data_IF_097778323602
#
_entry.id   IF_097778323602
#
_cell.length_a   1.000
_cell.length_b   1.000
_cell.length_c   1.000
_cell.angle_alpha   90.00
_cell.angle_beta   90.00
_cell.angle_gamma   90.00
#
_symmetry.space_group_name_H-M   'P 1'
#
loop_
_entity.id
_entity.type
_entity.pdbx_description
1 polymer ?
#
# COMPACT_ATOMS: atom_id res chain seq x y z
N UNK A 1 8.06 -28.38 -2.61
CA UNK A 1 8.25 -27.19 -2.24
C UNK A 1 7.28 -26.20 -1.91
N UNK A 2 6.31 -25.49 -0.72
CA UNK A 2 5.72 -24.84 -0.29
C UNK A 2 6.54 -24.79 1.27
N UNK A 3 7.16 -24.00 1.21
CA UNK A 3 7.84 -23.13 2.68
C UNK A 3 6.87 -21.72 3.01
N UNK A 4 5.92 -21.58 2.99
CA UNK A 4 4.89 -20.66 3.43
C UNK A 4 3.50 -20.66 4.21
N UNK A 5 3.41 -21.63 5.36
CA UNK A 5 2.29 -21.35 6.19
C UNK A 5 2.97 -20.93 7.37
N UNK A 6 3.86 -20.25 8.05
CA UNK A 6 4.10 -19.01 8.93
C UNK A 6 4.26 -17.94 8.27
N UNK A 7 3.36 -17.10 8.87
CA UNK A 7 3.43 -15.94 8.99
C UNK A 7 4.72 -15.38 9.29
N UNK A 8 5.59 -14.44 8.46
CA UNK A 8 6.22 -13.48 8.99
C UNK A 8 6.13 -12.91 10.16
N UNK A 9 7.31 -12.56 11.08
CA UNK A 9 6.49 -12.00 12.35
C UNK A 9 6.59 -10.87 12.55
N UNK A 10 6.56 -9.86 11.05
CA UNK A 10 6.19 -8.71 10.68
C UNK A 10 4.73 -8.55 10.44
N UNK A 11 4.46 -9.83 9.57
CA UNK A 11 3.31 -10.06 9.34
C UNK A 11 2.24 -10.42 10.58
N UNK A 12 2.44 -10.98 11.18
CA UNK A 12 1.57 -11.75 12.73
C UNK A 12 1.52 -10.18 13.71
N UNK A 13 2.27 -9.23 13.40
CA UNK A 13 2.25 -7.99 14.41
C UNK A 13 1.43 -7.05 14.19
N UNK A 14 0.04 -7.14 14.46
CA UNK A 14 -0.91 -5.66 13.50
C UNK A 14 -0.44 -4.66 14.39
N UNK A 15 -0.04 -3.72 15.47
CA UNK A 15 0.54 -2.93 16.04
C UNK A 15 1.21 -2.48 15.33
N UNK A 16 2.18 -3.24 14.53
CA UNK A 16 3.82 -3.08 14.13
C UNK A 16 3.15 -2.69 12.61
N UNK A 17 2.68 -3.33 11.97
CA UNK A 17 2.00 -3.01 10.57
C UNK A 17 0.91 -1.77 10.28
N UNK A 18 0.39 -0.76 11.45
CA UNK A 18 -0.40 0.19 11.88
C UNK A 18 1.10 1.16 11.82
N UNK A 19 1.31 1.01 12.90
CA UNK A 19 2.94 2.03 12.62
C UNK A 19 3.41 2.13 11.72
N UNK A 20 4.21 1.14 10.97
CA UNK A 20 4.64 1.38 9.45
C UNK A 20 3.69 1.92 8.48
N UNK A 21 2.23 1.29 8.55
CA UNK A 21 1.42 2.56 8.00
C UNK A 21 1.19 4.01 7.92
N UNK A 22 1.61 3.82 9.38
CA UNK A 22 1.48 5.46 9.75
C UNK A 22 2.64 6.35 9.55
N UNK A 23 3.92 5.71 9.56
CA UNK A 23 4.96 6.27 9.27
C UNK A 23 5.29 6.81 7.53
N UNK A 24 4.58 5.63 7.09
CA UNK A 24 4.70 5.66 5.21
C UNK A 24 3.61 6.88 4.80
N UNK A 25 2.79 6.98 5.79
CA UNK A 25 1.68 8.20 5.39
C UNK A 25 2.25 9.53 5.95
N UNK A 26 2.76 9.68 6.77
CA UNK A 26 3.32 10.53 7.11
C UNK A 26 5.01 11.21 6.24
N UNK A 27 5.59 10.21 5.99
CA UNK A 27 6.55 10.29 5.19
C UNK A 27 5.61 11.21 3.53
N UNK A 28 4.90 10.58 2.83
CA UNK A 28 3.88 10.57 2.13
C UNK A 28 3.59 12.05 1.62
N UNK A 29 3.43 12.78 3.26
CA UNK A 29 3.38 14.21 3.33
C UNK A 29 4.25 15.13 3.02
N UNK A 30 4.98 14.35 3.16
CA UNK A 30 6.68 15.36 3.28
C UNK A 30 7.83 15.05 2.13
N UNK A 31 7.32 14.25 1.27
CA UNK A 31 7.98 13.79 -0.01
C UNK A 31 6.89 14.42 -0.99
N UNK A 32 7.97 14.93 -1.95
CA UNK A 32 7.07 15.80 -2.93
C UNK A 32 6.86 15.14 -4.19
N UNK A 33 7.56 14.21 -3.94
CA UNK A 33 7.34 13.18 -5.40
C UNK A 33 6.76 11.66 -5.21
N UNK A 34 6.17 11.99 -3.85
CA UNK A 34 5.21 10.23 -3.34
C UNK A 34 3.69 10.83 -3.71
N UNK A 35 3.02 9.66 -4.13
CA UNK A 35 1.74 9.09 -4.51
C UNK A 35 1.34 8.22 -3.53
N UNK A 36 0.26 8.56 -2.66
CA UNK A 36 -0.47 7.81 -1.68
C UNK A 36 -1.43 6.99 -2.80
N UNK A 37 -1.72 5.63 -2.95
CA UNK A 37 -2.89 5.23 -4.03
C UNK A 37 -4.13 4.42 -2.58
N UNK A 38 -5.09 4.71 -2.76
CA UNK A 38 -5.88 4.19 -1.52
C UNK A 38 -6.29 2.90 -2.39
N UNK A 39 -5.83 2.10 -1.77
CA UNK A 39 -6.33 0.57 -1.92
C UNK A 39 -7.74 -0.05 -1.84
N UNK A 40 -8.34 1.11 -0.68
CA UNK A 40 -9.48 0.51 -0.39
C UNK A 40 -10.80 1.36 -0.98
N UNK A 41 -11.96 0.61 -1.50
CA UNK A 41 -13.08 1.14 -1.90
C UNK A 41 -14.37 0.64 -0.83
N UNK A 42 -15.52 1.76 -0.74
CA UNK A 42 -16.89 0.98 -0.05
C UNK A 42 -16.27 -0.31 0.89
N UNK A 43 -15.38 0.08 1.44
CA UNK A 43 -14.74 -1.08 3.11
C UNK A 43 -14.07 -2.23 2.23
N UNK A 44 -14.08 -2.45 0.83
CA UNK A 44 -13.16 -3.80 0.40
C UNK A 44 -12.19 -3.03 -0.50
N UNK A 45 -11.24 -4.06 -0.59
CA UNK A 45 -9.81 -3.79 -1.16
C UNK A 45 -10.44 -3.91 -2.25
N UNK A 46 -9.46 -2.92 -3.27
CA UNK A 46 -9.85 -2.50 -4.88
C UNK A 46 -9.26 -4.84 -5.17
N UNK A 47 -9.60 -4.72 -6.93
CA UNK A 47 -8.65 -5.71 -7.65
C UNK A 47 -7.49 -4.92 -7.64
N UNK A 48 -6.27 -6.04 -7.66
CA UNK A 48 -5.25 -5.67 -8.51
C UNK A 48 -5.06 -4.97 -9.60
N UNK A 49 -6.08 -5.08 -10.60
CA UNK A 49 -6.75 -4.76 -12.22
C UNK A 49 -6.81 -3.00 -11.72
N UNK A 50 -7.32 -2.99 -10.47
CA UNK A 50 -8.23 -1.28 -10.41
C UNK A 50 -7.16 -0.20 -9.66
N UNK A 51 -6.18 -1.29 -9.15
CA UNK A 51 -4.98 -0.67 -8.53
C UNK A 51 -3.95 -0.35 -9.20
N UNK A 52 -3.59 -1.47 -10.69
CA UNK A 52 -2.90 -1.25 -11.73
C UNK A 52 -3.51 -0.17 -12.34
N UNK A 53 -4.41 0.27 -12.86
CA UNK A 53 -4.97 1.20 -13.45
C UNK A 53 -4.95 2.38 -12.79
N UNK A 54 -5.07 2.58 -11.64
CA UNK A 54 -4.99 3.71 -10.54
C UNK A 54 -3.05 4.53 -11.16
N UNK A 55 -2.58 3.59 -10.42
CA UNK A 55 -1.19 3.76 -10.81
C UNK A 55 -0.98 4.18 -12.13
N UNK A 56 -1.47 3.57 -13.28
CA UNK A 56 -1.09 4.69 -14.67
C UNK A 56 -1.30 5.29 -14.48
N UNK A 57 -2.89 6.15 -14.23
CA UNK A 57 -3.13 6.79 -14.60
C UNK A 57 -2.38 8.22 -14.01
N UNK A 58 -1.59 7.90 -12.73
CA UNK A 58 -1.11 8.96 -12.04
C UNK A 58 0.11 9.02 -12.46
N UNK A 59 1.16 8.30 -12.86
CA UNK A 59 1.87 8.18 -14.08
C UNK A 59 1.82 8.88 -15.11
N UNK A 60 1.04 8.76 -15.97
CA UNK A 60 0.50 9.60 -17.09
C UNK A 60 0.19 11.46 -16.61
N UNK A 61 0.01 11.86 -15.80
CA UNK A 61 -0.08 12.99 -15.09
C UNK A 61 0.90 13.07 -14.70
N UNK A 62 2.55 12.53 -14.76
CA UNK A 62 3.55 13.15 -14.51
C UNK A 62 4.40 13.19 -15.36
N UNK A 63 4.60 12.36 -16.13
CA UNK A 63 4.99 12.24 -17.61
C UNK A 63 4.19 12.94 -18.78
#
# INVERSE_FOLDING_TARGET
MRAGRHKDIHEDNLKHQEEAGRIYLAMSKKEKNWYVVDCMQDGNLKSPEDISEEILNILKRII
#
